data_IF_636964509985
#
_entry.id   IF_636964509985
#
_cell.length_a   1.000
_cell.length_b   1.000
_cell.length_c   1.000
_cell.angle_alpha   90.00
_cell.angle_beta   90.00
_cell.angle_gamma   90.00
#
_symmetry.space_group_name_H-M   'P 1'
#
loop_
_entity.id
_entity.type
_entity.pdbx_description
1 polymer ?
#
# COMPACT_ATOMS: atom_id res chain seq x y z
N UNK A 1 0.74 -24.53 -30.56
CA UNK A 1 1.16 -23.79 -29.64
C UNK A 1 -0.33 -24.12 -28.23
N UNK A 2 -0.42 -25.22 -27.90
CA UNK A 2 -1.49 -26.02 -26.86
C UNK A 2 -1.12 -25.68 -25.56
N UNK A 3 -0.80 -24.87 -24.62
CA UNK A 3 -0.25 -24.57 -23.00
C UNK A 3 -1.59 -24.08 -22.58
N UNK A 4 -2.15 -23.23 -22.87
CA UNK A 4 -3.06 -22.13 -21.79
C UNK A 4 -3.87 -22.46 -22.23
N UNK A 5 -4.93 -23.63 -22.36
CA UNK A 5 -6.47 -23.93 -22.63
C UNK A 5 -6.88 -25.56 -21.12
N UNK A 6 -5.62 -25.76 -19.97
CA UNK A 6 -5.98 -26.87 -19.67
C UNK A 6 -6.01 -26.72 -18.11
N UNK A 7 -5.46 -25.05 -17.84
CA UNK A 7 -5.06 -24.68 -16.09
C UNK A 7 -6.45 -24.22 -15.56
N UNK A 8 -7.47 -23.83 -16.12
CA UNK A 8 -8.80 -23.11 -15.82
C UNK A 8 -9.52 -23.84 -14.93
N UNK A 9 -9.48 -25.35 -14.89
CA UNK A 9 -10.70 -26.50 -13.41
C UNK A 9 -9.79 -26.35 -12.79
N UNK A 10 -8.50 -27.08 -12.63
CA UNK A 10 -7.91 -27.26 -11.51
C UNK A 10 -7.68 -26.01 -11.01
N UNK A 11 -7.39 -24.65 -11.37
CA UNK A 11 -7.21 -23.20 -10.41
C UNK A 11 -8.70 -23.12 -9.07
N UNK A 12 -9.80 -23.69 -10.35
CA UNK A 12 -11.22 -23.58 -9.08
C UNK A 12 -11.23 -24.91 -8.23
N UNK A 13 -10.86 -25.68 -8.73
CA UNK A 13 -10.61 -26.94 -7.68
C UNK A 13 -9.86 -26.66 -6.58
N UNK A 14 -8.79 -26.10 -6.73
CA UNK A 14 -7.73 -25.28 -6.05
C UNK A 14 -7.88 -24.11 -4.86
N UNK A 15 -9.14 -23.60 -5.70
CA UNK A 15 -9.10 -22.35 -4.72
C UNK A 15 -10.66 -22.27 -3.82
N UNK A 16 -11.18 -23.23 -4.35
CA UNK A 16 -12.63 -23.89 -3.66
C UNK A 16 -12.41 -24.50 -2.45
N UNK A 17 -10.97 -25.36 -2.78
CA UNK A 17 -10.42 -26.22 -1.56
C UNK A 17 -9.68 -25.24 -0.30
N UNK A 18 -9.33 -24.21 -1.23
CA UNK A 18 -8.52 -23.45 0.02
C UNK A 18 -9.81 -22.15 0.82
N UNK A 19 -10.38 -21.94 0.14
CA UNK A 19 -11.60 -21.05 0.76
C UNK A 19 -12.29 -22.03 1.79
N UNK A 20 -12.82 -23.33 1.17
CA UNK A 20 -13.10 -24.00 2.31
C UNK A 20 -12.47 -24.87 3.39
N UNK A 21 -11.21 -24.46 3.27
CA UNK A 21 -10.14 -25.43 4.13
C UNK A 21 -9.90 -24.38 5.50
N UNK A 22 -10.94 -24.68 6.77
CA UNK A 22 -10.91 -24.22 8.15
C UNK A 22 -9.10 -24.51 8.42
N UNK A 23 -8.21 -23.56 8.28
CA UNK A 23 -6.92 -23.37 9.01
C UNK A 23 -6.96 -23.48 10.41
N UNK A 24 -6.14 -24.07 11.04
CA UNK A 24 -6.11 -24.67 12.60
C UNK A 24 -5.87 -23.22 13.13
N UNK A 25 -6.65 -22.73 13.85
CA UNK A 25 -6.88 -21.40 14.51
C UNK A 25 -8.04 -20.39 14.46
N UNK A 26 -8.81 -20.52 12.87
CA UNK A 26 -9.51 -19.77 12.80
C UNK A 26 -9.94 -18.89 12.00
N UNK A 27 -8.12 -18.70 11.13
CA UNK A 27 -8.38 -17.98 10.50
C UNK A 27 -9.43 -17.99 8.83
N UNK A 28 -9.88 -16.71 8.59
CA UNK A 28 -10.86 -17.36 7.29
C UNK A 28 -9.88 -15.66 6.22
N UNK A 29 -9.89 -16.35 5.35
CA UNK A 29 -9.16 -15.81 4.43
C UNK A 29 -10.53 -14.84 3.73
N UNK A 30 -10.45 -13.43 3.75
CA UNK A 30 -11.19 -12.85 3.39
C UNK A 30 -10.60 -11.69 2.61
N UNK A 31 -10.75 -11.88 0.75
CA UNK A 31 -10.11 -11.16 0.42
C UNK A 31 -11.65 -9.96 -0.26
N UNK A 32 -11.00 -8.40 -0.44
CA UNK A 32 -11.94 -7.40 -0.82
C UNK A 32 -13.31 -6.83 0.31
N UNK A 33 -12.63 -7.33 1.93
CA UNK A 33 -13.68 -6.85 2.76
C UNK A 33 -13.03 -7.16 3.66
N UNK A 34 -11.86 -5.76 3.59
CA UNK A 34 -11.10 -5.09 4.74
C UNK A 34 -11.58 -3.61 4.78
N UNK A 35 -11.70 -3.24 5.85
CA UNK A 35 -12.10 -1.69 5.94
C UNK A 35 -11.49 -1.06 5.06
N UNK A 36 -10.18 -1.24 4.88
CA UNK A 36 -9.09 -0.95 3.77
C UNK A 36 -9.48 -0.49 2.47
N UNK A 37 -10.46 -1.52 2.32
CA UNK A 37 -10.92 -1.54 0.97
C UNK A 37 -12.22 -0.76 0.26
N UNK A 38 -12.73 -0.06 1.74
CA UNK A 38 -13.97 0.83 1.34
C UNK A 38 -13.20 2.28 0.98
N UNK A 39 -13.62 2.93 -0.20
CA UNK A 39 -12.95 4.48 -0.40
C UNK A 39 -13.32 5.05 0.38
N UNK A 40 -11.60 5.85 0.67
CA UNK A 40 -11.83 6.84 1.84
C UNK A 40 -12.76 8.07 1.74
N UNK A 41 -13.40 7.91 2.18
CA UNK A 41 -14.40 9.54 2.21
C UNK A 41 -13.97 11.02 2.70
N UNK A 42 -12.55 10.84 3.11
CA UNK A 42 -11.47 11.97 3.63
C UNK A 42 -10.01 12.17 3.07
N UNK A 43 -10.39 12.70 1.31
CA UNK A 43 -9.05 13.00 0.80
C UNK A 43 -8.73 14.26 1.45
N UNK A 44 -7.72 14.45 2.24
CA UNK A 44 -7.73 15.94 2.90
C UNK A 44 -6.81 16.14 1.92
N UNK A 45 -6.31 17.56 1.49
CA UNK A 45 -5.87 17.71 0.45
C UNK A 45 -4.52 18.19 1.24
N UNK A 46 -3.54 17.74 0.16
CA UNK A 46 -1.85 18.01 0.69
C UNK A 46 -1.95 19.27 1.05
N UNK A 47 -0.99 19.39 2.17
CA UNK A 47 -0.31 20.14 2.65
C UNK A 47 0.57 20.86 1.17
N UNK A 48 0.54 22.31 1.04
CA UNK A 48 1.34 22.55 0.06
C UNK A 48 2.45 22.65 -0.13
N UNK A 49 3.58 21.09 0.34
CA UNK A 49 5.08 21.71 -0.19
C UNK A 49 4.85 22.19 -1.53
N UNK A 50 6.03 23.23 -1.77
CA UNK A 50 6.35 23.14 -3.08
C UNK A 50 7.33 22.23 -4.05
N UNK A 51 6.70 21.15 -4.15
CA UNK A 51 7.51 20.05 -4.71
C UNK A 51 7.78 20.76 -6.14
N UNK A 52 9.11 20.86 -6.55
CA UNK A 52 9.86 21.96 -7.37
C UNK A 52 9.86 21.06 -8.60
N UNK A 53 9.29 21.38 -9.42
CA UNK A 53 9.26 20.79 -10.92
C UNK A 53 9.71 19.18 -11.02
N UNK A 54 8.07 18.30 -10.98
CA UNK A 54 8.86 17.16 -10.99
C UNK A 54 9.66 16.37 -12.54
N UNK A 55 10.61 17.09 -12.56
CA UNK A 55 11.58 16.61 -13.49
C UNK A 55 11.61 15.52 -13.94
N UNK A 56 11.51 14.55 -14.49
CA UNK A 56 11.85 13.15 -15.23
C UNK A 56 12.37 12.12 -14.42
N UNK A 57 13.82 12.60 -14.36
CA UNK A 57 14.41 12.01 -13.40
C UNK A 57 13.75 11.75 -11.88
N UNK A 58 12.93 12.39 -11.40
CA UNK A 58 12.44 11.93 -10.28
C UNK A 58 11.18 10.93 -10.24
N UNK A 59 10.33 10.44 -11.92
CA UNK A 59 9.71 9.35 -11.95
C UNK A 59 9.35 8.35 -11.44
N UNK A 60 10.60 8.05 -11.14
CA UNK A 60 11.17 6.78 -10.70
C UNK A 60 11.33 6.57 -9.48
N UNK A 61 11.98 7.47 -8.80
CA UNK A 61 11.53 7.64 -7.25
C UNK A 61 10.18 7.85 -6.58
N UNK A 62 9.06 8.40 -7.56
CA UNK A 62 7.67 8.71 -7.16
C UNK A 62 7.21 7.14 -7.36
N UNK A 63 7.34 6.78 -8.18
CA UNK A 63 6.65 4.84 -8.60
C UNK A 63 7.36 4.06 -7.58
N UNK A 64 8.35 3.92 -6.88
CA UNK A 64 8.66 3.69 -5.87
C UNK A 64 8.51 3.82 -4.57
N UNK A 65 8.41 5.00 -4.02
CA UNK A 65 7.34 5.58 -2.88
C UNK A 65 5.91 5.03 -2.88
N UNK A 66 5.43 4.91 -4.11
CA UNK A 66 3.97 4.35 -3.91
C UNK A 66 4.14 2.75 -4.10
N UNK A 67 4.89 2.29 -4.35
CA UNK A 67 4.91 0.88 -4.51
C UNK A 67 5.51 0.34 -3.29
N UNK A 68 6.58 0.69 -2.38
CA UNK A 68 6.97 0.55 -1.33
C UNK A 68 5.99 0.84 0.14
N UNK A 69 5.13 2.10 0.05
CA UNK A 69 3.90 2.10 0.65
C UNK A 69 2.98 1.24 0.74
N UNK A 70 2.12 1.27 -0.43
CA UNK A 70 1.43 0.03 -1.03
C UNK A 70 1.91 -1.62 -0.42
N UNK A 71 3.62 -1.74 -0.86
CA UNK A 71 4.15 -3.25 -0.11
C UNK A 71 3.88 -3.20 1.21
N UNK A 72 4.15 -1.83 1.70
CA UNK A 72 4.12 -1.92 3.70
C UNK A 72 2.76 -2.48 3.96
N UNK A 73 1.67 -1.41 3.18
CA UNK A 73 0.44 -2.07 3.81
C UNK A 73 0.20 -3.81 3.45
N UNK A 74 0.20 -4.54 2.44
CA UNK A 74 0.23 -5.43 2.35
C UNK A 74 0.77 -6.42 3.20
N UNK A 75 2.40 -6.30 3.46
CA UNK A 75 3.19 -6.90 4.21
C UNK A 75 2.58 -7.15 5.64
N UNK A 76 2.08 -5.59 5.90
CA UNK A 76 1.69 -5.37 7.62
C UNK A 76 0.49 -6.43 7.49
N UNK A 77 -0.32 -6.69 6.50
CA UNK A 77 -1.96 -6.76 6.66
C UNK A 77 -2.12 -8.31 6.86
N UNK A 78 -0.65 -8.96 6.11
CA UNK A 78 -0.04 -10.43 6.18
C UNK A 78 0.42 -11.04 6.80
N UNK A 79 0.31 -10.19 8.36
CA UNK A 79 1.21 -10.47 9.66
C UNK A 79 3.05 -10.81 9.63
N UNK A 80 3.42 -9.99 8.41
CA UNK A 80 4.47 -9.95 8.41
C UNK A 80 5.66 -9.41 9.16
N UNK A 81 6.63 -9.70 9.94
CA UNK A 81 7.69 -9.87 10.88
C UNK A 81 7.98 -8.49 11.32
N UNK A 82 8.31 -7.52 12.67
CA UNK A 82 8.35 -6.23 12.28
C UNK A 82 9.51 -5.35 11.32
N UNK A 83 10.64 -6.68 11.54
CA UNK A 83 11.72 -5.69 10.63
C UNK A 83 11.03 -5.71 9.28
N UNK A 84 10.68 -6.88 8.67
CA UNK A 84 9.75 -6.53 7.42
C UNK A 84 8.91 -5.49 6.78
N UNK A 85 8.16 -4.71 8.20
CA UNK A 85 7.62 -3.93 8.02
C UNK A 85 8.18 -2.48 7.75
N UNK A 86 9.53 -2.62 8.81
CA UNK A 86 10.49 -1.27 9.02
C UNK A 86 11.07 -1.12 7.75
N UNK A 87 11.56 -1.89 7.23
CA UNK A 87 12.25 -2.16 5.49
C UNK A 87 11.42 -1.62 4.98
N UNK A 88 10.73 -1.76 4.39
CA UNK A 88 9.51 -1.25 3.41
C UNK A 88 9.44 0.71 3.93
N UNK A 89 9.28 0.77 4.47
CA UNK A 89 8.77 1.81 5.62
C UNK A 89 9.76 2.77 5.21
N UNK A 90 10.98 2.24 5.63
CA UNK A 90 12.50 3.28 5.40
C UNK A 90 12.98 3.18 3.99
N UNK A 91 12.15 2.40 3.14
CA UNK A 91 12.46 2.64 1.45
C UNK A 91 11.66 3.93 1.08
N UNK A 92 10.31 3.67 1.77
CA UNK A 92 9.29 5.37 1.36
C UNK A 92 10.02 6.33 1.62
N UNK A 93 10.46 6.08 3.12
CA UNK A 93 11.10 7.42 3.78
C UNK A 93 12.43 8.07 2.76
N UNK A 94 13.59 7.20 2.37
CA UNK A 94 14.07 7.47 1.25
C UNK A 94 13.45 8.01 0.16
N UNK A 95 13.07 7.42 -0.68
CA UNK A 95 11.83 7.85 -2.03
C UNK A 95 11.61 9.10 -1.42
N UNK A 96 10.54 9.51 -0.80
CA UNK A 96 9.60 10.91 0.07
C UNK A 96 11.05 11.78 0.10
N UNK A 97 12.33 11.20 0.68
CA UNK A 97 13.24 12.33 0.07
C UNK A 97 14.08 12.56 -0.91
N UNK A 98 13.63 11.67 -1.58
CA UNK A 98 14.77 11.96 -3.03
C UNK A 98 14.03 12.89 -3.79
N UNK A 99 12.38 12.94 -3.75
CA UNK A 99 11.02 13.25 -4.62
C UNK A 99 11.09 14.71 -3.78
N UNK A 100 11.89 15.09 -2.80
CA UNK A 100 11.45 16.51 -1.85
C UNK A 100 9.97 16.63 -1.26
N UNK A 101 9.76 15.51 -0.90
CA UNK A 101 8.30 15.44 0.24
C UNK A 101 8.82 15.16 1.42
N UNK A 102 9.31 16.01 2.00
CA UNK A 102 9.39 16.31 3.36
C UNK A 102 8.64 16.05 4.17
N UNK A 103 7.10 16.56 4.01
CA UNK A 103 6.43 16.50 5.43
C UNK A 103 5.80 15.25 4.98
N UNK A 104 6.01 14.42 4.31
CA UNK A 104 5.86 13.08 3.87
C UNK A 104 6.74 12.02 4.47
N UNK A 105 7.80 12.56 4.28
CA UNK A 105 9.32 11.67 4.66
C UNK A 105 8.87 12.00 6.85
N UNK A 106 8.42 12.82 7.02
CA UNK A 106 8.32 13.20 8.60
C UNK A 106 7.52 12.24 9.17
N UNK A 107 6.33 12.22 8.68
CA UNK A 107 5.21 11.56 8.21
C UNK A 107 5.51 9.63 8.72
N UNK A 108 6.28 9.31 7.52
CA UNK A 108 6.97 7.90 7.33
C UNK A 108 7.81 7.80 8.65
N UNK A 109 8.31 8.68 8.59
CA UNK A 109 9.57 8.89 10.09
C UNK A 109 8.61 8.34 11.64
N UNK A 110 7.53 9.10 11.64
CA UNK A 110 6.59 8.79 13.14
C UNK A 110 6.37 7.27 12.59
N UNK A 111 5.71 7.12 11.89
CA UNK A 111 5.37 5.58 11.05
C UNK A 111 6.53 4.24 11.58
N UNK A 112 7.79 4.79 10.97
CA UNK A 112 8.93 3.76 11.61
C UNK A 112 9.33 4.08 12.91
N UNK A 113 9.38 5.00 13.78
CA UNK A 113 9.42 5.15 14.73
C UNK A 113 8.88 4.68 15.88
N UNK A 114 6.92 4.62 15.70
CA UNK A 114 6.01 3.81 16.23
C UNK A 114 6.25 2.07 16.02
N UNK A 115 6.38 1.61 15.06
CA UNK A 115 6.97 0.14 14.77
C UNK A 115 7.96 0.01 15.29
N UNK A 116 9.28 0.74 15.11
CA UNK A 116 10.53 0.39 16.38
C UNK A 116 10.15 0.08 17.43
N UNK A 117 9.44 1.17 18.11
CA UNK A 117 9.54 1.27 19.74
C UNK A 117 8.07 0.28 20.03
N UNK A 118 7.48 -0.61 19.10
CA UNK A 118 6.77 -1.64 19.25
C UNK A 118 7.07 -3.09 20.18
N UNK A 119 6.72 -3.73 21.38
CA UNK A 119 7.34 -4.95 21.08
C UNK A 119 6.69 -5.82 20.37
N UNK A 120 7.39 -7.08 20.12
CA UNK A 120 6.21 -7.78 19.23
C UNK A 120 5.19 -8.66 19.97
N UNK A 121 5.14 -8.73 21.07
CA UNK A 121 3.84 -9.27 21.47
C UNK A 121 2.80 -8.14 22.00
N UNK A 122 3.17 -6.68 21.20
CA UNK A 122 1.99 -5.78 20.85
C UNK A 122 1.46 -6.15 19.72
N UNK A 123 2.08 -6.15 18.75
CA UNK A 123 1.72 -6.44 17.38
C UNK A 123 0.89 -7.73 17.58
N UNK A 124 -0.69 -6.77 17.67
CA UNK A 124 -1.56 -7.84 16.74
C UNK A 124 -2.40 -7.55 16.19
N UNK A 125 -3.39 -8.17 15.48
CA UNK A 125 -4.30 -7.86 14.31
C UNK A 125 -5.04 -6.51 14.24
N UNK A 126 -5.36 -5.96 15.30
CA UNK A 126 -5.91 -4.65 15.72
C UNK A 126 -4.78 -3.62 15.49
N UNK A 127 -3.66 -3.69 16.17
CA UNK A 127 -2.57 -2.76 15.88
C UNK A 127 -1.94 -2.99 14.05
N UNK A 128 -2.34 -4.07 13.52
CA UNK A 128 -1.64 -3.96 11.88
C UNK A 128 -2.73 -3.20 11.43
N UNK A 129 -4.33 -3.45 11.92
CA UNK A 129 -5.02 -2.85 10.74
C UNK A 129 -4.79 -1.37 11.21
N UNK A 130 -4.64 -1.11 12.28
CA UNK A 130 -4.54 0.63 12.44
C UNK A 130 -3.37 0.96 11.87
N UNK A 131 -2.36 0.21 11.82
CA UNK A 131 -0.71 0.55 11.25
C UNK A 131 -1.44 1.04 9.41
N UNK A 132 -1.67 -0.15 8.75
CA UNK A 132 -2.27 -0.25 7.13
C UNK A 132 -3.24 0.97 7.18
N UNK A 133 -4.20 1.48 8.06
CA UNK A 133 -4.89 2.55 7.64
C UNK A 133 -4.15 3.75 7.63
N UNK A 134 -3.26 3.72 8.75
CA UNK A 134 -2.30 4.98 8.59
C UNK A 134 -1.02 5.03 7.12
N UNK A 135 -0.54 3.85 6.81
CA UNK A 135 0.29 3.55 5.62
C UNK A 135 -0.75 4.22 4.15
N UNK A 136 -1.63 3.59 4.52
CA UNK A 136 -3.02 3.56 3.19
C UNK A 136 -3.13 5.16 2.99
N UNK A 137 -3.51 5.86 4.07
CA UNK A 137 -3.47 6.99 3.28
C UNK A 137 -2.79 8.20 2.93
N UNK A 138 -1.17 7.67 3.65
CA UNK A 138 0.13 8.44 2.57
C UNK A 138 0.39 7.72 1.17
N UNK A 139 -0.29 6.41 1.02
CA UNK A 139 -0.61 5.81 -0.19
C UNK A 139 -1.67 7.00 -1.12
N UNK A 140 -2.90 7.31 -0.76
CA UNK A 140 -4.10 8.12 -1.11
C UNK A 140 -3.20 9.69 -1.34
N UNK A 141 -2.05 10.24 -0.17
CA UNK A 141 -1.59 11.68 -0.58
C UNK A 141 -0.76 11.69 -2.00
N UNK A 142 -0.25 10.23 -2.01
CA UNK A 142 1.21 9.95 -3.07
C UNK A 142 -0.21 10.03 -4.54
N UNK A 143 -1.22 9.56 -4.22
CA UNK A 143 -1.61 9.48 -5.93
C UNK A 143 -2.10 10.94 -5.56
N UNK A 144 -2.80 11.66 -4.87
CA UNK A 144 -3.09 12.81 -5.20
C UNK A 144 -2.00 13.96 -5.13
N UNK A 145 -0.93 13.40 -4.96
CA UNK A 145 0.75 14.63 -5.41
C UNK A 145 0.64 14.00 -6.87
N UNK A 146 0.56 13.03 -7.61
CA UNK A 146 1.20 12.63 -8.78
C UNK A 146 -0.21 12.84 -9.62
N UNK A 147 -1.26 12.38 -9.34
CA UNK A 147 -2.44 13.19 -9.96
C UNK A 147 -2.10 14.52 -10.66
N UNK A 148 -1.80 15.97 -9.39
CA UNK A 148 -1.69 16.95 -9.85
C UNK A 148 -0.89 17.86 -10.70
N UNK A 149 0.47 16.34 -10.94
CA UNK A 149 1.89 16.56 -11.48
C UNK A 149 1.68 16.45 -13.22
N UNK A 150 0.70 15.42 -13.30
CA UNK A 150 0.10 14.67 -14.68
C UNK A 150 -1.32 15.34 -15.24
N UNK A 151 -1.09 17.10 -16.18
CA UNK A 151 -2.11 17.51 -16.67
C UNK A 151 -3.43 16.60 -17.33
N UNK A 152 -2.78 15.64 -18.25
CA UNK A 152 -3.51 14.80 -19.05
C UNK A 152 -3.97 13.29 -18.57
N UNK A 153 -3.64 13.26 -17.02
CA UNK A 153 -4.26 12.31 -16.31
C UNK A 153 -5.79 11.78 -16.39
N UNK A 154 -5.87 10.37 -16.67
CA UNK A 154 -7.50 10.29 -16.62
C UNK A 154 -7.64 8.73 -15.86
N UNK A 155 -7.73 9.17 -14.71
CA UNK A 155 -7.91 8.04 -13.79
C UNK A 155 -9.07 6.86 -14.19
N UNK A 156 -9.85 7.55 -14.86
CA UNK A 156 -10.97 6.72 -15.53
C UNK A 156 -11.02 7.04 -16.85
N UNK A 157 -11.17 6.12 -17.97
CA UNK A 157 -10.90 5.96 -19.44
C UNK A 157 -12.34 6.19 -19.62
N UNK A 158 -12.93 7.06 -20.60
CA UNK A 158 -13.99 6.75 -21.16
C UNK A 158 -14.43 5.48 -21.63
N UNK A 159 -15.35 4.76 -21.56
CA UNK A 159 -15.50 3.79 -22.25
C UNK A 159 -16.43 4.23 -23.55
N UNK A 160 -15.61 4.62 -24.65
CA UNK A 160 -16.74 4.63 -25.65
C UNK A 160 -17.68 3.32 -26.15
N UNK A 161 -19.05 3.67 -25.72
CA UNK A 161 -20.11 2.89 -26.00
C UNK A 161 -20.25 3.43 -27.63
#
# INVERSE_FOLDING_TARGET
>A
MIIFFMLKPQIRTILDQIISAKFPGGWELSFGKSKIDLPSTQRNPPESGNVGSLTSDKVANIFWLGYDVMWSVDATLRGADKSRILHGVRQSIHHASEVGLAGMAEQLGEIYETISAAKEAEISAEWRDQLAIKLNRIADQIGAITEKYQNDFRPNPSVNS
#
